data_IF_255782958767
#
_entry.id   IF_255782958767
#
_cell.length_a   1.000
_cell.length_b   1.000
_cell.length_c   1.000
_cell.angle_alpha   90.00
_cell.angle_beta   90.00
_cell.angle_gamma   90.00
#
_symmetry.space_group_name_H-M   'P 1'
#
loop_
_entity.id
_entity.type
_entity.pdbx_description
1 polymer ?
#
# COMPACT_ATOMS: atom_id res chain seq x y z
N UNK A 1 8.34 1.43 4.75
CA UNK A 1 8.36 0.26 4.11
C UNK A 1 9.74 0.07 3.08
N UNK A 2 9.96 -1.28 2.44
CA UNK A 2 11.00 -1.95 1.77
C UNK A 2 10.79 -2.35 0.87
N UNK A 3 11.38 -2.19 -0.22
CA UNK A 3 11.51 -2.49 -1.73
C UNK A 3 11.18 -4.13 -2.20
N UNK A 4 11.70 -4.79 -1.00
CA UNK A 4 12.06 -6.09 -1.51
C UNK A 4 10.33 -6.89 -0.94
N UNK A 5 9.83 -6.42 -0.43
CA UNK A 5 8.75 -6.64 0.75
C UNK A 5 7.49 -6.29 -0.12
N UNK A 6 6.62 -7.09 0.19
CA UNK A 6 4.99 -6.90 -0.76
C UNK A 6 4.69 -5.56 0.60
N UNK A 7 4.34 -4.33 -0.48
CA UNK A 7 3.47 -3.04 0.48
C UNK A 7 2.05 -3.78 1.06
N UNK A 8 1.57 -4.50 0.55
CA UNK A 8 0.46 -5.07 1.25
C UNK A 8 0.67 -5.97 2.56
N UNK A 9 1.51 -6.91 2.57
CA UNK A 9 1.32 -7.63 3.45
C UNK A 9 2.50 -6.38 5.02
N UNK A 10 3.46 -5.60 4.10
CA UNK A 10 3.96 -4.76 5.40
C UNK A 10 2.59 -3.71 6.23
N UNK A 11 1.98 -3.34 5.24
CA UNK A 11 0.72 -2.37 5.60
C UNK A 11 0.08 -3.40 6.62
N UNK A 12 -0.37 -5.11 6.50
CA UNK A 12 -0.86 -5.57 7.17
C UNK A 12 -0.58 -5.86 8.70
N UNK A 13 1.15 -6.11 8.35
CA UNK A 13 2.16 -5.81 9.79
C UNK A 13 2.13 -4.43 10.76
N UNK A 14 1.79 -3.71 9.81
CA UNK A 14 1.10 -1.92 10.77
C UNK A 14 -0.09 -2.25 11.63
N UNK A 15 -0.83 -2.76 10.72
CA UNK A 15 -2.67 -2.56 11.22
C UNK A 15 -2.27 -3.92 12.33
N UNK A 16 -2.07 -4.70 12.37
CA UNK A 16 -1.78 -5.70 13.25
C UNK A 16 -0.90 -4.83 14.66
N UNK A 17 0.11 -4.28 14.40
CA UNK A 17 0.18 -3.47 15.20
C UNK A 17 -0.34 -2.14 16.07
N UNK A 18 -1.05 -2.02 15.35
CA UNK A 18 -2.17 -0.98 15.73
C UNK A 18 -3.21 -1.94 16.79
N UNK A 19 -3.65 -2.78 16.36
CA UNK A 19 -4.78 -3.58 17.21
C UNK A 19 -4.17 -3.70 17.98
N UNK A 20 -2.84 -4.73 18.52
CA UNK A 20 -2.35 -4.90 19.65
C UNK A 20 -2.15 -3.61 20.34
N UNK A 21 -1.74 -2.28 20.06
CA UNK A 21 -1.97 -0.72 20.74
C UNK A 21 -3.01 -0.91 21.36
N UNK A 22 -4.12 -0.95 20.70
CA UNK A 22 -5.37 -0.81 21.01
C UNK A 22 -6.10 -1.65 22.03
N UNK A 23 -5.81 -2.26 21.76
CA UNK A 23 -6.24 -4.00 23.14
C UNK A 23 -5.08 -3.55 24.32
N UNK A 24 -3.91 -2.90 24.54
CA UNK A 24 -3.40 -1.90 25.05
C UNK A 24 -3.92 -0.66 25.62
N UNK A 25 -5.15 0.19 25.20
CA UNK A 25 -5.86 1.08 25.53
C UNK A 25 -4.93 2.49 24.72
N UNK A 26 -3.77 2.28 23.68
CA UNK A 26 -3.33 2.91 22.96
C UNK A 26 -3.73 2.82 21.75
N UNK A 27 -5.26 3.55 21.58
CA UNK A 27 -5.92 3.84 20.45
C UNK A 27 -5.21 4.92 19.53
N UNK A 28 -5.02 4.65 18.20
CA UNK A 28 -4.76 5.92 17.33
C UNK A 28 -5.75 6.38 16.18
N UNK A 29 -5.39 7.42 16.51
CA UNK A 29 -6.55 8.00 14.93
C UNK A 29 -6.78 7.40 13.66
N UNK A 30 -7.27 6.76 13.30
CA UNK A 30 -7.58 6.19 11.96
C UNK A 30 -6.93 7.13 10.91
N UNK A 31 -6.85 8.29 10.99
CA UNK A 31 -6.08 9.50 10.56
C UNK A 31 -4.93 9.45 10.30
N UNK A 32 -4.25 9.06 11.10
CA UNK A 32 -2.86 9.01 11.79
C UNK A 32 -2.55 7.94 10.69
N UNK A 33 -3.43 6.46 11.43
CA UNK A 33 -2.62 5.44 10.98
C UNK A 33 -2.51 5.14 9.03
N UNK A 34 -3.82 5.81 8.53
CA UNK A 34 -3.71 6.12 7.18
C UNK A 34 -2.64 6.68 6.82
N UNK A 35 -2.41 8.04 7.04
CA UNK A 35 -1.28 9.14 6.73
C UNK A 35 0.13 8.59 6.93
N UNK A 36 0.58 7.77 7.66
CA UNK A 36 1.81 6.76 8.43
C UNK A 36 1.72 6.03 7.19
N UNK A 37 0.72 4.92 6.97
CA UNK A 37 0.92 4.00 6.02
C UNK A 37 1.54 4.60 4.66
N UNK A 38 0.66 5.28 4.04
CA UNK A 38 0.94 6.52 2.81
C UNK A 38 2.20 6.66 2.71
N UNK A 39 2.92 7.66 3.47
CA UNK A 39 4.36 8.22 3.97
C UNK A 39 5.31 7.05 4.15
N UNK A 40 4.70 6.21 4.65
CA UNK A 40 6.00 5.11 4.76
C UNK A 40 5.82 4.35 3.20
N UNK A 41 5.34 4.50 2.07
CA UNK A 41 5.31 3.78 1.28
C UNK A 41 6.70 3.51 0.60
N UNK A 42 7.44 2.74 -0.31
CA UNK A 42 8.55 2.63 -0.94
C UNK A 42 8.74 3.64 -2.10
N UNK A 43 9.72 3.65 -1.93
CA UNK A 43 9.75 4.45 -3.23
C UNK A 43 9.07 4.49 -5.04
N UNK A 44 8.77 3.15 -5.21
CA UNK A 44 8.47 2.60 -6.50
C UNK A 44 7.02 2.75 -6.67
N UNK A 45 6.50 2.96 -5.38
CA UNK A 45 5.03 3.65 -5.12
C UNK A 45 4.66 5.11 -4.96
N UNK A 46 5.94 6.03 -5.39
CA UNK A 46 5.90 7.16 -4.68
C UNK A 46 4.37 8.10 -5.57
N UNK A 47 4.09 7.32 -6.58
CA UNK A 47 3.15 8.28 -7.54
C UNK A 47 1.80 7.79 -7.26
N UNK A 48 2.06 6.61 -6.58
CA UNK A 48 0.36 6.21 -5.85
C UNK A 48 0.02 6.56 -4.80
N UNK A 49 1.17 6.77 -3.85
CA UNK A 49 1.01 7.68 -2.75
C UNK A 49 0.33 8.94 -2.94
N UNK A 50 0.99 9.92 -3.78
CA UNK A 50 1.03 11.26 -4.13
C UNK A 50 -0.66 11.50 -5.04
N UNK A 51 -1.11 10.29 -5.55
CA UNK A 51 -2.44 10.05 -5.82
C UNK A 51 -3.49 9.75 -4.32
N UNK A 52 -3.11 9.21 -3.83
CA UNK A 52 -4.21 8.90 -2.09
C UNK A 52 -4.08 10.54 -1.85
N UNK A 53 -2.71 11.03 -1.33
CA UNK A 53 -2.69 12.32 -0.60
C UNK A 53 -3.19 13.29 -1.27
N UNK A 54 -3.47 13.70 -2.81
CA UNK A 54 -4.55 14.22 -3.03
C UNK A 54 -6.50 14.08 -2.75
N UNK A 55 -6.39 13.10 -2.15
CA UNK A 55 -8.02 12.96 -1.74
C UNK A 55 -7.98 13.33 -0.14
N UNK A 56 -6.97 14.21 0.39
CA UNK A 56 -7.12 15.57 1.01
C UNK A 56 -8.03 14.40 2.68
N UNK A 57 -7.38 13.42 2.65
CA UNK A 57 -7.98 12.48 4.17
C UNK A 57 -9.22 11.94 4.82
N UNK A 58 -9.66 11.75 2.59
CA UNK A 58 -11.04 11.30 2.64
C UNK A 58 -11.35 9.23 2.53
N UNK A 59 -10.10 9.01 2.65
CA UNK A 59 -9.70 7.42 2.73
C UNK A 59 -9.63 7.38 4.36
N UNK A 60 -10.55 6.21 4.03
CA UNK A 60 -10.50 5.42 5.36
C UNK A 60 -9.37 4.33 5.30
N UNK A 61 -9.13 3.57 6.15
CA UNK A 61 -8.02 2.55 6.82
C UNK A 61 -9.25 1.24 5.36
N UNK A 62 -10.22 0.96 5.51
CA UNK A 62 -10.22 0.08 4.29
C UNK A 62 -10.41 0.65 3.12
N UNK A 63 -10.87 1.46 2.53
CA UNK A 63 -10.32 2.19 1.70
C UNK A 63 -9.08 2.38 1.10
N UNK A 64 -8.02 2.43 1.49
CA UNK A 64 -6.65 2.35 1.85
C UNK A 64 -6.03 1.38 1.19
N UNK A 65 -6.75 -0.01 2.19
CA UNK A 65 -6.67 -1.95 2.18
C UNK A 65 -7.25 -2.27 0.82
N UNK A 66 -8.02 -1.36 0.21
CA UNK A 66 -8.24 -2.34 -1.06
C UNK A 66 -7.85 -1.24 -2.49
N UNK A 67 -7.53 -0.15 -1.95
CA UNK A 67 -6.44 0.53 -3.01
C UNK A 67 -4.98 0.03 -3.16
N UNK A 68 -4.60 -0.41 -2.28
CA UNK A 68 -3.18 -0.69 -2.42
C UNK A 68 -3.93 -2.26 -2.74
N UNK A 69 -4.45 -2.87 -2.51
CA UNK A 69 -4.87 -4.53 -3.04
C UNK A 69 -5.20 -4.32 -4.62
N UNK A 70 -5.40 -3.43 -5.33
CA UNK A 70 -5.84 -2.91 -6.75
C UNK A 70 -4.36 -2.72 -7.72
N UNK A 71 -4.02 -1.94 -6.70
CA UNK A 71 -2.79 -0.75 -7.00
C UNK A 71 -1.62 -2.19 -7.35
N UNK A 72 -1.31 -3.48 -6.06
CA UNK A 72 -0.49 -4.24 -6.43
C UNK A 72 -1.10 -5.27 -7.33
N UNK A 73 -2.71 -5.77 -7.86
CA UNK A 73 -2.75 -6.65 -8.94
C UNK A 73 -2.37 -5.97 -10.40
N UNK A 74 -2.86 -4.18 -10.42
CA UNK A 74 -2.43 -3.64 -12.15
C UNK A 74 -0.50 -3.84 -12.04
N UNK A 75 0.22 -3.58 -10.96
CA UNK A 75 1.60 -3.58 -11.00
C UNK A 75 2.29 -4.74 -11.76
N UNK A 76 1.17 -5.91 -10.73
CA UNK A 76 1.41 -7.61 -11.31
C UNK A 76 1.24 -7.30 -12.54
N UNK A 77 0.13 -6.95 -13.56
CA UNK A 77 -0.25 -7.32 -14.86
C UNK A 77 0.64 -6.20 -15.48
N UNK A 78 1.42 -5.27 -15.52
CA UNK A 78 1.61 -4.56 -16.00
C UNK A 78 3.04 -5.46 -16.50
N UNK A 79 3.65 -6.40 -15.25
CA UNK A 79 4.86 -6.56 -15.30
C UNK A 79 4.77 -8.31 -16.06
N UNK A 80 3.49 -8.55 -16.34
CA UNK A 80 3.18 -9.81 -17.16
C UNK A 80 3.38 -9.48 -18.55
N UNK A 81 2.59 -8.21 -19.11
CA UNK A 81 2.83 -8.17 -20.72
C UNK A 81 3.97 -7.26 -20.86
N UNK A 82 4.90 -7.16 -20.23
CA UNK A 82 6.39 -6.63 -20.48
C UNK A 82 7.46 -7.53 -20.83
N UNK A 83 6.99 -9.09 -20.01
CA UNK A 83 7.83 -10.08 -20.38
C UNK A 83 7.28 -10.76 -21.20
N UNK A 84 5.87 -10.89 -21.73
CA UNK A 84 5.98 -11.99 -23.15
C UNK A 84 6.50 -11.19 -24.48
N UNK A 85 6.45 -9.52 -24.63
CA UNK A 85 6.78 -8.93 -25.65
C UNK A 85 8.64 -9.20 -25.97
N UNK A 86 9.23 -9.48 -25.49
CA UNK A 86 10.50 -10.18 -25.18
C UNK A 86 10.63 -11.71 -25.77
N UNK A 87 9.81 -12.34 -25.81
CA UNK A 87 10.06 -14.11 -25.83
C UNK A 87 9.30 -14.32 -27.56
N UNK A 88 9.17 -13.28 -28.01
CA UNK A 88 9.32 -14.08 -30.02
C UNK A 88 10.41 -14.93 -30.16
N UNK A 89 9.52 -15.50 -31.20
CA UNK A 89 10.63 -16.63 -32.22
C UNK A 89 11.91 -16.01 -32.69
N UNK A 90 12.67 -16.84 -32.27
CA UNK A 90 13.89 -16.69 -33.26
C UNK A 90 13.77 -17.57 -34.55
#
# INVERSE_FOLDING_TARGET
>A
MVEDRSVAEQTHEIINLERTLADAEMKLPEKFLVMSIVDKFPKSWENFGMTLKHQKGRLSLDDLMIAISIEKEHRNQTHKMSVEHHRGPI
#
